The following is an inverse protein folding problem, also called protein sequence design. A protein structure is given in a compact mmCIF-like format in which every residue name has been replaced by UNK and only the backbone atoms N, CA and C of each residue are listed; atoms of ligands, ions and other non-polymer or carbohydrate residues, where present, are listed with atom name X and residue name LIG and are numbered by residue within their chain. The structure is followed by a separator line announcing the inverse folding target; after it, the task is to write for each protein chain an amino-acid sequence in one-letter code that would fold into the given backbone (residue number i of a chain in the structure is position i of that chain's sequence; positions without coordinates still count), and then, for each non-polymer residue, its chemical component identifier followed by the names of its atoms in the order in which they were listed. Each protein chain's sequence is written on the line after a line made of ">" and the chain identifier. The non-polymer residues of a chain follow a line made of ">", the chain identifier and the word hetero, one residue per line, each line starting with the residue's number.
data_IF_091971824290
#
_entry.id   IF_091971824290
#
_cell.length_a   1.000
_cell.length_b   1.000
_cell.length_c   1.000
_cell.angle_alpha   90.00
_cell.angle_beta   90.00
_cell.angle_gamma   90.00
#
_symmetry.space_group_name_H-M   'P 1'
#
loop_
_entity.id
_entity.type
_entity.pdbx_description
1 polymer ?
#
# COMPACT_ATOMS: atom_id res chain seq x y z
N UNK A 1 -10.23 -2.27 -11.92
CA UNK A 1 -11.19 -1.52 -11.26
C UNK A 1 -10.44 -1.15 -10.15
N UNK A 2 -9.54 -1.28 -9.09
CA UNK A 2 -9.42 -0.68 -8.11
C UNK A 2 -8.23 0.53 -8.48
N UNK A 3 -7.99 0.58 -9.64
CA UNK A 3 -6.77 1.54 -10.10
C UNK A 3 -7.64 2.78 -10.13
N UNK A 4 -9.11 2.73 -10.74
CA UNK A 4 -9.76 4.11 -10.76
C UNK A 4 -9.99 4.59 -9.68
N UNK A 5 -10.73 3.91 -8.48
CA UNK A 5 -11.05 3.89 -7.33
C UNK A 5 -10.00 4.89 -6.60
N UNK A 6 -8.87 4.55 -6.66
CA UNK A 6 -7.45 5.21 -5.92
C UNK A 6 -7.03 6.30 -6.42
N UNK A 7 -7.16 6.33 -7.74
CA UNK A 7 -6.55 7.95 -8.25
C UNK A 7 -8.22 9.01 -7.87
N UNK A 8 -8.85 8.55 -7.68
CA UNK A 8 -10.37 9.24 -7.10
C UNK A 8 -10.30 9.82 -5.76
N UNK A 9 -9.50 8.87 -5.04
CA UNK A 9 -8.84 8.81 -3.52
C UNK A 9 -7.87 9.58 -3.42
N UNK A 10 -6.85 9.85 -4.31
CA UNK A 10 -5.63 10.84 -4.07
C UNK A 10 -6.08 12.15 -4.29
N UNK A 11 -6.65 12.83 -4.94
CA UNK A 11 -6.91 14.12 -5.56
C UNK A 11 -7.50 15.32 -4.88
N UNK A 12 -8.58 14.99 -3.06
CA UNK A 12 -8.97 15.88 -3.00
C UNK A 12 -9.34 16.05 -1.43
N UNK A 13 -8.59 14.91 -0.64
CA UNK A 13 -9.15 15.68 0.84
C UNK A 13 -8.10 14.38 2.29
N UNK A 14 -6.81 14.37 1.94
CA UNK A 14 -6.22 14.02 3.00
C UNK A 14 -4.54 14.39 2.61
N UNK A 15 -4.17 15.20 3.66
CA UNK A 15 -2.69 15.45 3.36
C UNK A 15 -2.52 14.38 4.12
N UNK A 16 -1.14 13.33 2.77
CA UNK A 16 -0.18 12.68 3.21
C UNK A 16 -0.43 11.23 3.79
N UNK A 17 -1.40 11.03 4.02
CA UNK A 17 -1.79 9.74 4.68
C UNK A 17 -2.10 8.45 3.62
N UNK A 18 -1.15 7.52 3.44
CA UNK A 18 -0.72 6.48 2.62
C UNK A 18 -1.15 5.13 3.25
N UNK A 19 -2.02 4.10 2.84
CA UNK A 19 -2.54 3.16 3.51
C UNK A 19 -1.96 2.49 3.08
N UNK A 20 -1.16 1.21 3.58
CA UNK A 20 -1.32 -0.29 2.84
C UNK A 20 -2.74 -0.99 2.42
N UNK A 21 -2.67 -1.92 1.45
CA UNK A 21 -3.58 -2.77 0.76
C UNK A 21 -3.52 -3.72 1.72
N UNK A 22 -4.85 -4.12 2.55
CA UNK A 22 -4.28 -5.51 3.08
C UNK A 22 -4.18 -7.05 1.82
N UNK A 23 -3.21 -7.52 2.24
CA UNK A 23 -3.34 -9.03 1.43
C UNK A 23 -4.16 -9.71 1.53
N UNK A 24 -4.90 -10.26 2.25
CA UNK A 24 -5.79 -11.28 3.19
C UNK A 24 -7.21 -10.67 2.28
N UNK A 25 -7.13 -9.48 2.24
CA UNK A 25 -8.52 -9.18 1.12
C UNK A 25 -8.27 -9.14 -0.14
N UNK A 26 -7.13 -9.57 -1.00
CA UNK A 26 -7.10 -9.80 -2.55
C UNK A 26 -6.63 -11.07 -3.01
N UNK A 27 -7.64 -11.62 -3.82
CA UNK A 27 -7.13 -13.00 -3.80
C UNK A 27 -6.33 -12.97 -5.62
N UNK A 28 -4.91 -13.21 -5.03
CA UNK A 28 -3.96 -13.24 -5.87
C UNK A 28 -4.15 -13.92 -7.09
N UNK A 29 -4.80 -15.22 -6.99
CA UNK A 29 -5.16 -16.13 -8.37
C UNK A 29 -5.78 -15.52 -9.19
N UNK A 30 -6.66 -13.98 -8.82
CA UNK A 30 -7.29 -13.77 -9.68
C UNK A 30 -6.52 -12.38 -10.23
N UNK A 31 -5.52 -12.11 -9.87
CA UNK A 31 -4.82 -10.97 -10.27
C UNK A 31 -3.94 -11.41 -11.59
N UNK A 32 -3.92 -9.91 -12.57
CA UNK A 32 -2.69 -10.41 -13.93
C UNK A 32 -1.49 -10.06 -13.14
N UNK A 33 -0.46 -10.39 -13.98
CA UNK A 33 0.74 -10.37 -13.69
C UNK A 33 1.01 -8.44 -13.41
N UNK A 34 0.50 -7.99 -14.36
CA UNK A 34 0.32 -5.87 -14.52
C UNK A 34 -0.55 -5.47 -13.35
N UNK A 35 -1.27 -6.20 -12.73
CA UNK A 35 -1.96 -5.50 -11.35
C UNK A 35 -1.53 -6.31 -10.45
N UNK A 36 -1.01 -7.21 -10.22
CA UNK A 36 0.55 -7.47 -9.33
C UNK A 36 1.29 -6.65 -8.79
N UNK A 37 2.54 -6.66 -10.19
CA UNK A 37 3.33 -5.67 -10.04
C UNK A 37 2.84 -4.23 -9.59
N UNK A 38 1.83 -3.27 -10.30
CA UNK A 38 0.91 -2.34 -9.56
C UNK A 38 0.99 -2.32 -7.97
N UNK A 39 0.11 -3.50 -7.83
CA UNK A 39 0.34 -3.44 -6.12
C UNK A 39 1.62 -3.89 -5.51
N UNK A 40 2.29 -4.42 -6.10
CA UNK A 40 3.66 -4.12 -5.24
C UNK A 40 4.57 -2.88 -5.25
N UNK A 41 4.44 -2.04 -7.05
CA UNK A 41 4.75 -0.58 -6.64
C UNK A 41 4.20 0.14 -5.48
N UNK A 42 2.73 0.25 -5.24
CA UNK A 42 1.96 0.54 -4.34
C UNK A 42 2.21 0.32 -3.30
N UNK A 43 2.57 -0.93 -2.81
CA UNK A 43 2.90 -1.23 -1.13
C UNK A 43 4.90 -0.65 -1.16
N UNK A 44 5.32 -0.40 -1.79
CA UNK A 44 6.46 0.27 -1.95
C UNK A 44 6.13 2.11 -1.63
N UNK A 45 5.37 2.70 -2.42
CA UNK A 45 5.23 4.06 -2.23
C UNK A 45 4.37 4.24 -1.20
N UNK A 46 3.62 3.71 -0.28
CA UNK A 46 3.62 3.79 1.03
C UNK A 46 4.23 3.37 1.94
N UNK A 47 5.09 2.34 2.19
CA UNK A 47 6.35 2.31 2.80
C UNK A 47 7.17 2.89 2.47
N UNK A 48 7.86 3.88 1.36
CA UNK A 48 8.49 5.33 1.34
C UNK A 48 7.97 6.03 2.10
N UNK A 49 6.93 6.76 2.24
CA UNK A 49 5.99 7.57 2.56
C UNK A 49 5.93 7.61 4.10
N UNK A 50 5.72 6.37 4.45
CA UNK A 50 5.21 6.27 5.76
C UNK A 50 5.84 5.85 6.97
N UNK A 51 6.94 4.87 6.28
CA UNK A 51 8.44 4.19 7.20
C UNK A 51 8.76 5.79 8.11
N UNK A 52 9.29 6.87 7.28
CA UNK A 52 10.09 7.93 7.86
C UNK A 52 8.97 8.18 9.07
N UNK A 53 7.83 8.46 9.11
CA UNK A 53 7.01 8.76 9.73
C UNK A 53 6.68 8.16 11.29
N UNK A 54 7.46 6.88 11.09
CA UNK A 54 7.11 5.54 12.33
C UNK A 54 8.39 5.82 12.63
N UNK A 55 8.91 5.96 12.22
CA UNK A 55 10.85 5.51 13.19
C UNK A 55 11.11 5.11 14.61
N UNK A 56 10.40 6.45 15.01
CA UNK A 56 10.10 6.19 16.63
C UNK A 56 9.13 5.27 17.50
N UNK A 57 8.27 4.31 16.64
CA UNK A 57 7.53 2.99 16.58
C UNK A 57 8.12 2.12 16.06
N UNK A 58 8.74 1.06 16.34
CA UNK A 58 8.93 0.00 15.68
C UNK A 58 8.29 -0.92 15.61
N UNK A 59 6.91 -1.30 16.55
CA UNK A 59 5.95 -2.05 16.27
C UNK A 59 5.26 -1.44 15.00
N UNK A 60 4.76 -0.42 15.20
CA UNK A 60 4.45 0.19 14.03
C UNK A 60 5.05 0.00 12.57
N UNK A 61 6.45 -0.09 12.48
CA UNK A 61 7.32 -0.28 11.53
C UNK A 61 7.33 -1.61 11.38
N UNK A 62 7.55 -2.70 11.63
CA UNK A 62 7.19 -3.57 11.67
C UNK A 62 6.19 -4.49 10.88
N UNK A 63 5.14 -3.95 11.70
CA UNK A 63 3.62 -4.02 11.20
C UNK A 63 3.59 -3.45 9.19
N UNK A 64 3.84 -2.55 9.23
CA UNK A 64 4.00 -2.05 7.78
C UNK A 64 4.57 -2.67 6.85
N UNK A 65 5.94 -2.79 7.21
CA UNK A 65 6.75 -3.85 6.60
C UNK A 65 6.27 -4.73 6.18
N UNK A 66 5.60 -5.72 6.82
CA UNK A 66 4.78 -6.85 6.77
C UNK A 66 3.89 -6.62 5.73
N UNK A 67 2.95 -5.41 5.92
CA UNK A 67 1.99 -5.39 4.75
C UNK A 67 2.25 -4.55 3.48
N UNK A 68 3.32 -4.19 3.76
CA UNK A 68 4.01 -3.83 2.19
C UNK A 68 4.83 -4.51 1.59
N UNK A 69 4.92 -5.92 1.84
CA UNK A 69 5.69 -6.62 1.57
C UNK A 69 5.02 -7.51 -0.04
N UNK A 70 5.86 -7.48 -0.29
CA UNK A 70 5.56 -7.90 -2.02
C UNK A 70 4.47 -9.38 -1.83
N UNK A 71 3.58 -10.12 -3.18
CA UNK A 71 2.29 -10.21 -2.79
C UNK A 71 2.81 -11.01 -4.24
#
# INVERSE_FOLDING_TARGET
>A
MVRLILSQLSDEDSDGLQCPMHKNLVDVGLLSVSERNWLNSYHEEVWDKVSPLLQNDSRALSWLKRECSPV
#
